data_IF_061468026429
#
_entry.id   IF_061468026429
#
_cell.length_a   1.000
_cell.length_b   1.000
_cell.length_c   1.000
_cell.angle_alpha   90.00
_cell.angle_beta   90.00
_cell.angle_gamma   90.00
#
_symmetry.space_group_name_H-M   'P 1'
#
loop_
_entity.id
_entity.type
_entity.pdbx_description
1 polymer ?
#
# COMPACT_ATOMS: atom_id res chain seq x y z
N UNK A 1 21.26 -47.37 69.09
CA UNK A 1 20.40 -46.15 68.13
C UNK A 1 20.91 -45.30 68.40
N UNK A 2 21.94 -44.77 67.44
CA UNK A 2 22.90 -43.39 68.08
C UNK A 2 22.69 -42.20 68.00
N UNK A 3 23.66 -41.41 68.61
CA UNK A 3 23.80 -40.34 69.06
C UNK A 3 23.99 -39.00 68.97
N UNK A 4 23.90 -37.81 69.48
CA UNK A 4 24.36 -36.76 69.80
C UNK A 4 24.30 -35.17 68.47
N UNK A 5 24.36 -34.49 69.06
CA UNK A 5 24.75 -33.04 69.04
C UNK A 5 25.69 -31.69 67.93
N UNK A 6 25.19 -31.39 67.17
CA UNK A 6 25.99 -29.54 67.19
C UNK A 6 27.55 -29.81 66.77
N UNK A 7 28.05 -28.69 65.83
CA UNK A 7 28.97 -27.99 66.10
C UNK A 7 29.52 -27.54 64.52
N UNK A 8 29.52 -25.87 64.29
CA UNK A 8 30.36 -25.05 63.76
C UNK A 8 31.78 -25.53 62.60
N UNK A 9 30.70 -24.63 61.30
CA UNK A 9 32.09 -24.02 60.15
C UNK A 9 33.58 -24.85 60.07
N UNK A 10 34.11 -24.19 58.86
CA UNK A 10 34.38 -22.97 58.24
C UNK A 10 34.27 -23.26 56.51
N UNK A 11 34.26 -22.36 55.77
CA UNK A 11 34.36 -21.83 54.85
C UNK A 11 35.05 -22.80 53.32
N UNK A 12 35.08 -22.73 52.48
CA UNK A 12 35.38 -22.14 51.05
C UNK A 12 34.76 -22.06 49.85
N UNK A 13 34.94 -20.90 48.98
CA UNK A 13 34.27 -20.61 47.83
C UNK A 13 34.31 -21.58 46.59
N UNK A 14 32.97 -21.53 45.67
CA UNK A 14 33.57 -21.79 44.63
C UNK A 14 31.92 -21.33 43.77
N UNK A 15 31.95 -20.60 42.73
CA UNK A 15 31.23 -20.07 42.05
C UNK A 15 30.65 -20.99 40.95
N UNK A 16 29.19 -21.03 41.45
CA UNK A 16 27.95 -21.87 40.70
C UNK A 16 27.37 -21.45 39.83
N UNK A 17 27.03 -21.70 38.40
CA UNK A 17 26.19 -20.90 37.09
C UNK A 17 24.71 -21.07 37.84
N UNK A 18 24.44 -20.18 37.55
CA UNK A 18 22.56 -19.72 37.44
C UNK A 18 22.15 -20.51 36.55
N UNK A 19 21.01 -20.81 36.83
CA UNK A 19 20.12 -21.23 35.64
C UNK A 19 19.76 -21.16 34.29
N UNK A 20 19.50 -21.92 33.48
CA UNK A 20 19.35 -21.07 31.93
C UNK A 20 18.01 -20.31 32.28
N UNK A 21 17.79 -18.98 31.94
CA UNK A 21 16.71 -18.46 31.69
C UNK A 21 16.49 -19.00 30.39
N UNK A 22 14.87 -19.74 29.98
CA UNK A 22 14.89 -20.08 28.71
C UNK A 22 13.83 -18.34 28.00
N UNK A 23 14.29 -17.59 27.06
CA UNK A 23 13.82 -16.95 26.46
C UNK A 23 12.92 -17.30 25.78
N UNK A 24 11.94 -17.37 25.93
CA UNK A 24 10.75 -17.48 24.55
C UNK A 24 10.31 -15.60 24.11
N UNK A 25 11.20 -15.25 23.20
CA UNK A 25 11.02 -14.14 22.94
C UNK A 25 9.20 -13.39 22.33
N UNK A 26 9.18 -12.73 23.02
CA UNK A 26 7.79 -12.49 22.93
C UNK A 26 7.63 -11.52 21.44
N UNK A 27 7.72 -11.76 20.15
CA UNK A 27 8.19 -10.96 19.09
C UNK A 27 7.97 -11.60 17.58
N UNK A 28 7.81 -12.97 17.16
CA UNK A 28 7.71 -13.63 16.24
C UNK A 28 6.52 -13.89 15.60
N UNK A 29 5.49 -13.13 15.88
CA UNK A 29 4.05 -13.11 15.66
C UNK A 29 3.73 -11.84 14.51
N UNK A 30 3.03 -12.17 13.48
CA UNK A 30 2.98 -11.10 12.22
C UNK A 30 2.31 -10.29 13.29
N UNK A 31 2.28 -8.68 12.56
CA UNK A 31 1.02 -8.28 13.37
C UNK A 31 -0.61 -8.25 12.81
N UNK A 32 -1.04 -8.57 13.98
CA UNK A 32 -2.40 -9.43 13.52
C UNK A 32 -3.52 -7.67 13.03
N UNK A 33 -3.99 -8.14 11.77
CA UNK A 33 -5.22 -6.90 11.14
C UNK A 33 -6.08 -6.30 12.76
N UNK A 34 -6.04 -5.15 12.99
CA UNK A 34 -6.57 -4.58 13.60
C UNK A 34 -7.07 -2.75 13.68
N UNK A 35 -8.69 -2.57 13.70
CA UNK A 35 -8.62 -1.10 13.52
C UNK A 35 -8.33 -0.13 14.43
N UNK A 36 -8.35 1.26 13.66
CA UNK A 36 -8.04 1.99 14.49
C UNK A 36 -8.58 1.87 16.00
N UNK A 37 -7.57 2.91 17.05
CA UNK A 37 -7.91 3.11 18.29
C UNK A 37 -9.28 4.02 18.93
N UNK A 38 -9.66 4.90 17.20
CA UNK A 38 -10.89 5.61 17.60
C UNK A 38 -11.86 5.25 17.33
N UNK A 39 -11.84 3.76 16.76
CA UNK A 39 -13.11 2.87 16.14
C UNK A 39 -14.11 3.12 16.93
N UNK A 40 -15.07 3.70 18.00
CA UNK A 40 -16.40 3.29 18.57
C UNK A 40 -17.59 3.12 17.81
N UNK A 41 -17.40 3.52 16.30
CA UNK A 41 -19.30 3.25 15.97
C UNK A 41 -18.47 2.83 14.70
N UNK A 42 -18.80 1.66 14.19
CA UNK A 42 -19.01 0.98 12.82
C UNK A 42 -20.52 1.61 12.42
N UNK A 43 -20.51 1.88 11.83
CA UNK A 43 -21.53 2.64 10.43
C UNK A 43 -22.23 1.87 9.65
N UNK A 44 -23.66 1.17 9.77
CA UNK A 44 -24.01 -0.58 9.08
C UNK A 44 -24.27 0.36 7.71
N UNK A 45 -24.06 1.57 7.21
CA UNK A 45 -23.83 1.51 5.24
C UNK A 45 -22.50 3.16 5.71
N UNK A 46 -22.68 3.55 4.38
CA UNK A 46 -21.91 4.44 4.00
C UNK A 46 -22.93 5.66 3.63
N UNK A 47 -22.54 7.00 4.43
CA UNK A 47 -23.45 7.91 4.08
C UNK A 47 -23.78 8.18 2.90
N UNK A 48 -23.50 8.90 1.72
CA UNK A 48 -24.12 9.27 0.55
C UNK A 48 -23.82 8.40 -0.32
N UNK A 49 -22.58 7.87 -0.66
CA UNK A 49 -21.92 7.18 -1.90
C UNK A 49 -22.03 5.66 -1.75
N UNK A 50 -23.14 5.07 -1.78
CA UNK A 50 -23.39 3.31 -1.37
C UNK A 50 -23.39 2.94 -2.84
N UNK A 51 -22.79 1.79 -2.64
CA UNK A 51 -22.98 1.13 -3.94
C UNK A 51 -24.30 0.07 -3.86
N UNK A 52 -24.87 -0.25 -4.94
CA UNK A 52 -26.24 -1.13 -4.86
C UNK A 52 -25.99 -2.68 -4.45
N UNK A 53 -26.88 -3.17 -4.19
CA UNK A 53 -26.42 -4.51 -3.85
C UNK A 53 -26.00 -5.28 -4.86
N UNK A 54 -26.68 -5.12 -5.99
CA UNK A 54 -26.35 -6.07 -7.17
C UNK A 54 -24.60 -5.93 -7.55
N UNK A 55 -24.39 -4.27 -7.35
CA UNK A 55 -22.58 -4.34 -7.71
C UNK A 55 -21.70 -4.95 -6.24
N UNK A 56 -22.63 -4.93 -4.67
CA UNK A 56 -21.85 -5.56 -4.19
C UNK A 56 -21.67 -6.86 -4.03
N UNK A 57 -22.81 -8.24 -4.67
CA UNK A 57 -22.87 -9.21 -5.14
C UNK A 57 -22.02 -9.56 -6.58
N UNK A 58 -22.24 -8.84 -7.37
CA UNK A 58 -21.14 -9.15 -8.43
C UNK A 58 -20.10 -8.76 -8.08
N UNK A 59 -19.37 -7.89 -7.36
CA UNK A 59 -18.33 -7.88 -6.97
C UNK A 59 -17.76 -9.27 -5.78
N UNK A 60 -18.56 -9.80 -5.51
CA UNK A 60 -18.63 -10.78 -3.92
C UNK A 60 -17.89 -12.23 -5.04
N UNK A 61 -18.83 -12.03 -6.73
CA UNK A 61 -18.45 -13.41 -7.15
C UNK A 61 -17.52 -13.22 -8.26
N UNK A 62 -17.11 -12.14 -8.57
CA UNK A 62 -15.70 -11.49 -9.18
C UNK A 62 -14.52 -12.18 -8.12
N UNK A 63 -14.77 -11.78 -7.04
CA UNK A 63 -13.41 -12.18 -6.19
C UNK A 63 -13.55 -13.67 -6.19
N UNK A 64 -14.54 -14.24 -6.05
CA UNK A 64 -14.65 -15.65 -6.33
C UNK A 64 -13.65 -16.51 -7.39
N UNK A 65 -13.85 -15.98 -8.63
CA UNK A 65 -13.79 -16.10 -9.72
C UNK A 65 -12.53 -15.60 -9.97
N UNK A 66 -11.99 -14.46 -9.32
CA UNK A 66 -10.75 -14.18 -9.78
C UNK A 66 -9.52 -14.20 -8.72
N UNK A 67 -9.09 -15.45 -8.11
CA UNK A 67 -8.27 -15.16 -7.07
C UNK A 67 -7.00 -13.59 -7.38
N UNK A 68 -6.50 -13.95 -5.74
CA UNK A 68 -5.19 -12.45 -6.15
C UNK A 68 -4.32 -12.96 -6.75
N UNK A 69 -3.66 -12.11 -7.37
CA UNK A 69 -2.43 -12.06 -8.32
C UNK A 69 -1.26 -12.31 -7.12
N UNK A 70 -0.48 -13.29 -7.31
CA UNK A 70 0.55 -13.79 -6.69
C UNK A 70 1.64 -12.47 -7.15
N UNK A 71 2.58 -11.73 -5.85
CA UNK A 71 3.38 -10.56 -6.01
C UNK A 71 4.46 -11.37 -7.43
N UNK A 72 4.86 -10.00 -8.14
CA UNK A 72 6.06 -10.76 -9.13
C UNK A 72 7.15 -9.28 -9.48
N UNK A 73 8.23 -10.02 -10.31
CA UNK A 73 9.43 -9.34 -10.32
C UNK A 73 8.95 -8.49 -11.37
N UNK A 74 9.19 -6.85 -11.34
CA UNK A 74 8.59 -5.81 -12.44
C UNK A 74 9.54 -6.51 -13.44
N UNK A 75 8.87 -6.22 -14.71
CA UNK A 75 9.20 -6.46 -16.15
C UNK A 75 10.66 -5.67 -16.36
N UNK A 76 11.57 -5.77 -17.46
CA UNK A 76 12.66 -5.34 -17.50
C UNK A 76 12.43 -3.99 -18.60
N UNK A 77 11.49 -3.90 -18.82
CA UNK A 77 11.02 -2.31 -19.29
C UNK A 77 10.15 -1.80 -18.10
N UNK A 78 9.76 -1.92 -17.15
CA UNK A 78 9.44 -1.66 -16.06
C UNK A 78 10.57 -0.62 -15.07
N UNK A 79 11.51 -1.45 -15.42
CA UNK A 79 13.00 -1.38 -14.34
C UNK A 79 13.26 -0.13 -14.72
N UNK A 80 13.49 -0.17 -16.20
CA UNK A 80 14.46 0.83 -16.93
C UNK A 80 13.67 2.04 -16.62
N UNK A 81 12.11 2.04 -16.91
CA UNK A 81 11.45 3.52 -17.04
C UNK A 81 11.81 3.82 -15.78
N UNK A 82 11.94 2.79 -14.72
CA UNK A 82 12.00 3.53 -13.25
C UNK A 82 13.17 3.90 -13.06
N UNK A 83 14.46 3.28 -13.71
CA UNK A 83 15.45 4.15 -13.42
C UNK A 83 15.96 5.60 -14.35
N UNK A 84 15.06 5.34 -15.78
CA UNK A 84 15.29 6.81 -16.65
C UNK A 84 14.02 7.90 -15.77
N UNK A 85 12.98 7.54 -14.74
CA UNK A 85 12.07 8.64 -14.77
C UNK A 85 11.92 8.55 -13.65
N UNK A 86 12.28 7.85 -12.64
CA UNK A 86 12.07 7.66 -10.59
C UNK A 86 10.51 7.70 -10.47
N UNK A 87 10.28 8.38 -10.15
CA UNK A 87 8.68 8.65 -9.34
C UNK A 87 7.46 8.57 -10.63
N UNK A 88 8.30 9.38 -11.91
CA UNK A 88 7.67 9.36 -12.89
C UNK A 88 7.09 8.09 -13.92
N UNK A 89 7.48 7.44 -13.28
CA UNK A 89 7.55 6.21 -14.30
C UNK A 89 6.05 5.39 -13.45
N UNK A 90 5.47 5.67 -12.36
CA UNK A 90 4.08 5.77 -11.79
C UNK A 90 3.27 6.54 -12.73
N UNK A 91 2.07 5.77 -13.43
CA UNK A 91 1.45 5.94 -14.34
C UNK A 91 -0.38 5.83 -13.58
N UNK A 92 -1.58 6.13 -13.72
CA UNK A 92 -2.87 5.72 -13.77
C UNK A 92 -3.54 5.14 -14.82
N UNK A 93 -4.14 3.90 -14.88
CA UNK A 93 -4.38 2.55 -15.74
C UNK A 93 -5.94 2.92 -16.28
N UNK A 94 -6.17 3.44 -17.38
CA UNK A 94 -7.76 3.81 -17.58
C UNK A 94 -8.71 2.28 -17.42
N UNK A 95 -9.48 2.20 -16.51
CA UNK A 95 -9.94 1.12 -15.62
C UNK A 95 -10.30 0.29 -17.41
N UNK A 96 -10.39 -1.36 -17.48
CA UNK A 96 -10.68 -1.76 -18.25
C UNK A 96 -12.43 -2.13 -17.84
N UNK A 97 -13.43 -2.09 -18.99
CA UNK A 97 -14.29 -1.94 -19.52
C UNK A 97 -14.70 -3.81 -19.05
N UNK A 98 -15.70 -3.84 -17.56
CA UNK A 98 -16.32 -4.62 -17.33
C UNK A 98 -17.65 -5.30 -17.31
N UNK A 99 -18.28 -5.47 -17.96
CA UNK A 99 -20.04 -6.14 -18.42
C UNK A 99 -19.93 -4.59 -19.01
N UNK A 100 -19.75 -4.09 -19.76
CA UNK A 100 -20.37 -2.61 -20.04
C UNK A 100 -20.27 -1.58 -18.75
N UNK A 101 -19.43 -1.68 -18.12
CA UNK A 101 -19.18 -0.82 -16.92
C UNK A 101 -17.77 -0.58 -16.88
N UNK A 102 -17.52 1.34 -16.94
CA UNK A 102 -16.21 1.83 -17.41
C UNK A 102 -16.49 3.62 -16.72
N UNK A 103 -14.88 3.74 -16.23
CA UNK A 103 -15.05 5.37 -15.87
C UNK A 103 -15.18 6.02 -16.98
N UNK A 104 -15.95 7.19 -16.66
CA UNK A 104 -16.52 8.18 -17.38
C UNK A 104 -15.38 9.40 -17.55
N UNK A 105 -14.44 9.19 -18.27
CA UNK A 105 -13.60 10.42 -18.09
C UNK A 105 -12.15 10.37 -18.75
N UNK A 106 -11.33 11.26 -18.28
CA UNK A 106 -9.64 11.02 -19.15
C UNK A 106 -9.09 10.95 -18.01
N UNK A 107 -7.59 10.54 -18.58
CA UNK A 107 -6.40 10.38 -17.50
C UNK A 107 -5.68 10.78 -18.36
N UNK A 108 -4.71 11.98 -18.01
CA UNK A 108 -3.95 12.46 -18.54
C UNK A 108 -2.23 12.30 -17.67
N UNK A 109 -1.33 11.18 -17.94
CA UNK A 109 -0.06 10.91 -17.29
C UNK A 109 0.71 11.91 -17.60
N UNK A 110 0.93 12.62 -17.08
CA UNK A 110 1.69 14.30 -17.20
C UNK A 110 3.28 13.81 -17.21
N UNK A 111 3.61 12.91 -18.37
CA UNK A 111 5.18 13.12 -18.00
C UNK A 111 6.09 13.96 -18.01
N UNK A 112 5.94 15.36 -18.55
CA UNK A 112 6.47 16.16 -17.86
C UNK A 112 6.45 17.47 -16.45
N UNK A 113 5.03 16.84 -16.03
CA UNK A 113 4.86 17.66 -14.68
C UNK A 113 5.19 16.81 -13.34
N UNK A 114 5.48 15.34 -13.63
CA UNK A 114 5.35 14.49 -12.88
C UNK A 114 4.05 14.11 -11.86
N UNK A 115 2.79 14.94 -12.53
CA UNK A 115 1.55 14.31 -11.72
C UNK A 115 0.86 13.99 -12.95
N UNK A 116 -0.05 13.64 -12.02
CA UNK A 116 -1.36 12.92 -13.37
C UNK A 116 -2.46 13.51 -12.94
N UNK A 117 -2.96 14.12 -13.92
CA UNK A 117 -4.81 14.77 -14.08
C UNK A 117 -6.01 13.55 -14.37
N UNK A 118 -6.76 13.75 -13.46
CA UNK A 118 -7.82 13.05 -13.79
C UNK A 118 -9.16 13.81 -13.96
N UNK A 119 -9.78 13.81 -14.71
CA UNK A 119 -11.14 14.39 -14.84
C UNK A 119 -12.38 13.36 -15.51
N UNK A 120 -13.49 12.79 -14.43
CA UNK A 120 -14.67 12.26 -14.42
C UNK A 120 -15.81 13.44 -15.34
N UNK A 121 -16.28 12.94 -16.26
CA UNK A 121 -17.86 13.45 -16.54
C UNK A 121 -18.94 13.06 -15.47
N UNK A 122 -19.59 13.69 -15.72
CA UNK A 122 -21.30 13.85 -15.08
C UNK A 122 -21.59 12.00 -15.15
N UNK A 123 -22.53 11.91 -13.74
CA UNK A 123 -22.85 10.25 -14.11
C UNK A 123 -21.55 9.33 -13.95
N UNK A 124 -20.44 9.47 -13.36
CA UNK A 124 -19.59 8.60 -13.58
C UNK A 124 -20.18 7.70 -12.41
N UNK A 125 -20.04 6.23 -12.92
CA UNK A 125 -20.21 5.16 -12.14
C UNK A 125 -19.29 4.62 -10.82
N UNK A 126 -19.19 4.29 -9.77
CA UNK A 126 -18.22 3.85 -9.09
C UNK A 126 -17.51 3.15 -9.87
N UNK A 127 -16.06 3.65 -9.64
CA UNK A 127 -14.74 3.51 -10.59
C UNK A 127 -13.77 3.33 -9.88
N UNK A 128 -12.85 2.25 -9.92
CA UNK A 128 -11.16 1.95 -9.54
C UNK A 128 -10.04 2.13 -10.38
N UNK A 129 -9.69 3.43 -10.17
CA UNK A 129 -8.43 3.65 -11.09
C UNK A 129 -7.11 3.03 -10.64
N UNK A 130 -6.49 2.68 -11.11
CA UNK A 130 -5.05 1.85 -10.65
C UNK A 130 -3.98 2.44 -11.34
N UNK A 131 -2.78 2.19 -10.23
CA UNK A 131 -1.19 2.93 -10.76
C UNK A 131 -1.13 1.65 -11.73
N UNK A 132 -0.35 1.87 -12.42
CA UNK A 132 0.25 1.00 -13.75
C UNK A 132 1.56 -0.25 -12.97
N UNK A 133 1.96 0.65 -12.35
CA UNK A 133 3.10 -0.69 -11.10
C UNK A 133 2.71 -0.44 -9.77
N UNK A 134 3.36 -1.18 -9.00
CA UNK A 134 2.69 -1.77 -7.48
C UNK A 134 3.75 -0.75 -6.51
N UNK A 135 2.93 0.34 -5.61
CA UNK A 135 3.47 1.28 -4.61
C UNK A 135 3.73 0.44 -3.65
N UNK A 136 3.18 -1.00 -3.64
CA UNK A 136 4.10 -1.86 -2.51
C UNK A 136 4.17 -2.78 -3.26
N UNK A 137 5.35 -3.54 -3.79
CA UNK A 137 6.24 -4.54 -4.54
C UNK A 137 6.82 -4.96 -3.49
N UNK A 138 5.73 -6.72 -3.01
CA UNK A 138 6.09 -7.70 -2.28
C UNK A 138 7.40 -8.11 -2.42
N UNK A 139 7.77 -8.85 -3.96
CA UNK A 139 9.06 -9.40 -4.01
C UNK A 139 10.32 -7.89 -4.11
N UNK A 140 10.18 -7.47 -3.60
CA UNK A 140 11.28 -6.14 -3.44
C UNK A 140 11.77 -5.79 -1.98
N UNK A 141 12.77 -5.51 -1.57
CA UNK A 141 13.24 -5.43 -0.20
C UNK A 141 13.08 -3.71 -0.07
N UNK A 142 12.37 -3.07 0.64
CA UNK A 142 11.93 -1.61 1.27
C UNK A 142 13.42 -0.98 1.12
N UNK A 143 14.72 -1.67 1.44
CA UNK A 143 15.91 -1.06 1.21
C UNK A 143 16.44 0.25 2.52
N UNK A 144 15.71 -0.29 3.61
CA UNK A 144 15.59 0.97 4.77
C UNK A 144 14.88 1.77 5.08
N UNK A 145 14.03 1.76 3.80
CA UNK A 145 12.57 2.82 3.95
C UNK A 145 11.54 2.03 5.02
N UNK A 146 10.68 3.61 5.86
CA UNK A 146 9.85 3.18 6.56
C UNK A 146 8.35 2.64 6.30
N UNK A 147 8.42 3.60 4.50
CA UNK A 147 6.98 3.21 4.10
C UNK A 147 7.12 3.61 2.56
N UNK A 148 5.61 3.56 2.19
CA UNK A 148 5.38 4.11 0.90
C UNK A 148 4.10 5.24 0.92
N UNK A 149 4.14 6.41 0.30
CA UNK A 149 3.22 7.64 0.61
C UNK A 149 2.60 8.01 -1.24
N UNK A 150 1.86 8.27 -1.06
CA UNK A 150 1.26 9.22 -2.31
C UNK A 150 -0.04 9.66 -2.32
N UNK A 151 -0.16 11.20 -2.81
CA UNK A 151 -0.63 12.41 -2.49
C UNK A 151 -1.92 12.80 -3.93
N UNK A 152 -3.29 13.01 -3.60
CA UNK A 152 -4.39 13.35 -4.62
C UNK A 152 -4.87 14.85 -4.07
N UNK A 153 -4.19 15.49 -4.71
CA UNK A 153 -5.33 16.95 -4.70
C UNK A 153 -6.70 17.05 -5.35
N UNK A 154 -7.50 17.88 -4.74
CA UNK A 154 -8.80 17.76 -5.11
C UNK A 154 -8.38 19.58 -5.89
N UNK A 155 -9.18 19.30 -7.08
CA UNK A 155 -9.19 20.03 -8.08
C UNK A 155 -10.59 20.62 -8.37
N UNK A 156 -11.48 19.89 -8.26
CA UNK A 156 -13.09 19.99 -8.22
C UNK A 156 -13.71 19.02 -7.69
N UNK A 157 -14.24 18.93 -6.60
CA UNK A 157 -14.80 17.60 -5.47
C UNK A 157 -16.49 17.71 -6.61
N UNK A 158 -16.89 16.27 -6.59
CA UNK A 158 -18.57 16.20 -7.12
C UNK A 158 -19.43 16.78 -6.17
N UNK A 159 -20.24 17.05 -6.43
CA UNK A 159 -21.49 17.40 -5.73
C UNK A 159 -22.29 15.93 -5.27
N UNK A 160 -22.55 16.09 -3.87
CA UNK A 160 -23.04 14.79 -2.79
C UNK A 160 -24.09 14.25 -3.95
N UNK A 161 -24.46 12.97 -3.91
CA UNK A 161 -24.06 11.54 -3.84
C UNK A 161 -22.75 11.47 -4.70
N UNK A 162 -21.78 12.01 -5.23
CA UNK A 162 -20.31 12.03 -5.65
C UNK A 162 -19.48 11.71 -4.34
N UNK A 163 -18.22 11.12 -4.74
CA UNK A 163 -17.25 11.23 -3.90
C UNK A 163 -15.30 10.93 -4.90
N UNK A 164 -15.09 11.02 -4.31
CA UNK A 164 -13.40 10.44 -4.84
C UNK A 164 -12.96 9.81 -3.38
N UNK A 165 -12.50 8.72 -3.82
CA UNK A 165 -11.62 7.89 -2.65
C UNK A 165 -10.53 7.53 -2.78
N UNK A 166 -9.40 7.90 -2.02
CA UNK A 166 -7.72 7.79 -2.04
C UNK A 166 -7.45 6.23 -0.81
N UNK A 167 -7.01 5.33 -2.04
CA UNK A 167 -6.60 3.66 -1.22
C UNK A 167 -5.68 3.30 -1.85
N UNK A 168 -5.64 1.80 -1.60
CA UNK A 168 -4.71 0.98 -2.31
C UNK A 168 -5.62 -0.20 -2.45
N UNK A 169 -4.95 -1.59 -3.31
CA UNK A 169 -5.37 -2.59 -3.67
C UNK A 169 -4.47 -3.45 -4.31
N UNK A 170 -4.68 -5.27 -3.78
CA UNK A 170 -4.43 -6.38 -4.63
C UNK A 170 -5.50 -5.78 -5.70
N UNK A 171 -4.59 -7.12 -7.17
CA UNK A 171 -5.44 -7.20 -8.25
C UNK A 171 -5.11 -8.22 -8.43
N UNK A 172 -6.51 -9.22 -8.90
CA UNK A 172 -7.48 -8.41 -9.73
C UNK A 172 -7.94 -7.84 -9.07
N UNK A 173 -8.80 -6.71 -9.13
CA UNK A 173 -10.25 -5.65 -8.24
C UNK A 173 -11.40 -5.44 -8.84
N UNK A 174 -12.58 -5.96 -8.47
CA UNK A 174 -13.58 -5.46 -9.16
C UNK A 174 -13.59 -3.95 -9.75
N UNK A 175 -13.36 -3.81 -10.52
CA UNK A 175 -13.03 -1.98 -10.87
C UNK A 175 -14.38 -1.40 -11.37
N UNK A 176 -15.65 -1.47 -11.03
CA UNK A 176 -16.59 -1.28 -10.69
C UNK A 176 -17.18 -0.98 -9.23
N UNK A 177 -16.03 -1.04 -8.23
CA UNK A 177 -16.36 -0.46 -6.74
C UNK A 177 -15.01 0.49 -6.18
N UNK A 178 -15.20 1.29 -5.12
CA UNK A 178 -14.48 1.81 -5.44
C UNK A 178 -13.47 1.34 -3.57
N UNK A 179 -12.55 1.69 -3.63
CA UNK A 179 -11.31 1.22 -3.14
C UNK A 179 -11.85 0.94 -1.73
N UNK A 180 -11.07 0.00 -0.73
CA UNK A 180 -11.36 -0.03 0.39
C UNK A 180 -12.93 -1.31 0.88
N UNK A 181 -13.60 -1.84 -0.36
CA UNK A 181 -14.94 -2.14 -0.43
C UNK A 181 -14.98 -3.80 -0.40
N UNK A 182 -13.70 -4.00 -1.31
CA UNK A 182 -13.44 -5.60 -1.18
C UNK A 182 -12.49 -6.50 -0.96
N UNK A 183 -12.00 -7.25 -0.96
CA UNK A 183 -10.70 -8.05 -0.63
C UNK A 183 -9.50 -7.46 -0.88
N UNK A 184 -8.38 -7.07 -0.11
CA UNK A 184 -6.79 -6.57 -0.02
C UNK A 184 -7.21 -5.25 -0.22
N UNK A 185 -7.90 -4.58 0.05
CA UNK A 185 -8.03 -2.98 0.14
C UNK A 185 -8.62 -1.81 0.60
N UNK A 186 -7.56 -1.03 0.91
CA UNK A 186 -8.01 0.00 1.93
C UNK A 186 -8.30 0.77 1.43
N UNK A 187 -9.40 1.99 2.00
CA UNK A 187 -9.62 4.03 1.39
C UNK A 187 -10.41 4.22 2.17
N UNK A 188 -10.19 5.49 1.75
CA UNK A 188 -10.56 6.69 2.36
C UNK A 188 -11.40 7.30 1.39
N UNK A 189 -12.69 7.76 1.96
CA UNK A 189 -13.81 8.20 1.07
C UNK A 189 -14.18 9.55 1.44
N UNK A 190 -14.20 10.38 0.42
CA UNK A 190 -14.37 12.35 1.17
C UNK A 190 -15.72 12.41 0.82
N UNK A 191 -16.57 11.64 0.70
CA UNK A 191 -18.06 11.96 0.93
C UNK A 191 -18.41 12.45 2.23
N UNK A 192 -17.92 11.01 2.96
CA UNK A 192 -18.50 11.01 4.43
C UNK A 192 -16.88 10.92 5.58
N UNK A 193 -15.70 10.92 5.20
CA UNK A 193 -14.12 10.87 5.72
C UNK A 193 -14.41 9.65 6.45
N UNK A 194 -15.11 8.42 5.56
CA UNK A 194 -15.05 7.18 6.61
C UNK A 194 -13.59 6.16 5.55
N UNK A 195 -13.06 5.52 6.90
CA UNK A 195 -12.49 4.36 5.89
C UNK A 195 -12.75 3.18 5.61
N UNK A 196 -12.39 2.29 5.30
CA UNK A 196 -12.87 0.78 4.75
C UNK A 196 -11.20 0.11 4.08
N UNK A 197 -11.31 -1.05 5.40
CA UNK A 197 -10.71 -2.08 4.06
C UNK A 197 -11.23 -3.74 4.53
N UNK A 198 -11.05 -4.05 3.28
CA UNK A 198 -12.05 -5.50 2.98
C UNK A 198 -13.63 -5.46 3.23
N UNK A 199 -14.44 -4.14 2.99
CA UNK A 199 -15.83 -4.14 4.09
C UNK A 199 -16.60 -3.52 3.07
N UNK A 200 -17.45 -4.67 2.40
CA UNK A 200 -18.17 -4.05 1.38
C UNK A 200 -19.66 -3.85 1.88
N UNK A 201 -20.20 -3.50 3.39
CA UNK A 201 -21.53 -3.32 3.59
C UNK A 201 -21.34 -2.46 4.64
N UNK A 202 -19.93 -1.70 5.47
CA UNK A 202 -20.02 0.03 6.07
C UNK A 202 -19.30 -0.10 6.55
N UNK A 203 -18.43 1.14 6.11
CA UNK A 203 -17.13 1.66 6.64
C UNK A 203 -17.13 2.19 7.83
N UNK A 204 -15.63 2.68 8.52
CA UNK A 204 -15.01 3.27 9.85
C UNK A 204 -15.26 4.59 10.22
N UNK A 205 -15.73 4.94 10.97
CA UNK A 205 -15.79 6.29 11.44
C UNK A 205 -13.59 6.16 12.02
N UNK A 206 -13.20 7.54 11.25
CA UNK A 206 -11.46 7.72 11.24
C UNK A 206 -11.29 8.79 12.56
N UNK A 207 -11.67 10.12 11.62
CA UNK A 207 -11.37 11.66 12.06
C UNK A 207 -13.04 12.01 12.27
N UNK A 208 -13.72 11.97 12.39
CA UNK A 208 -14.74 12.95 12.35
C UNK A 208 -14.91 13.42 10.92
N UNK A 209 -15.84 13.54 10.63
CA UNK A 209 -16.40 14.85 9.39
C UNK A 209 -15.59 15.32 9.13
N UNK A 210 -15.34 16.39 7.67
CA UNK A 210 -15.07 17.44 7.43
C UNK A 210 -15.00 17.75 6.00
N UNK A 211 -15.57 18.56 5.58
CA UNK A 211 -15.73 18.81 4.73
C UNK A 211 -14.36 19.05 3.43
N UNK A 212 -14.34 18.24 2.58
CA UNK A 212 -13.44 18.05 1.35
C UNK A 212 -13.40 19.16 0.44
N UNK A 213 -12.61 19.90 0.19
CA UNK A 213 -13.02 21.48 -1.00
C UNK A 213 -11.55 21.30 -2.03
N UNK A 214 -12.14 22.05 -3.42
CA UNK A 214 -11.01 22.25 -4.05
C UNK A 214 -10.13 22.79 -3.51
N UNK A 215 -8.66 22.60 -3.59
CA UNK A 215 -7.46 22.76 -3.19
C UNK A 215 -6.65 21.90 -2.08
N UNK A 216 -7.97 21.34 -1.50
CA UNK A 216 -7.67 20.40 -0.21
C UNK A 216 -6.30 19.22 -1.04
N UNK A 217 -5.59 18.92 -0.26
CA UNK A 217 -4.39 17.07 -0.44
C UNK A 217 -5.05 16.10 1.12
N UNK A 218 -5.40 15.08 0.02
CA UNK A 218 -5.33 14.03 0.46
C UNK A 218 -4.01 13.09 0.44
N UNK A 219 -3.71 12.58 1.15
CA UNK A 219 -2.59 11.91 1.31
C UNK A 219 -2.61 10.39 1.72
N UNK A 220 -2.21 8.83 0.99
CA UNK A 220 -2.04 7.73 2.38
C UNK A 220 -0.49 7.37 2.05
N UNK A 221 -0.45 7.37 3.36
CA UNK A 221 0.86 6.00 3.94
C UNK A 221 0.42 4.64 3.84
N UNK A 222 1.81 4.24 3.71
CA UNK A 222 1.68 2.76 4.66
C UNK A 222 3.30 2.27 4.87
N UNK A 223 2.97 1.92 6.39
CA UNK A 223 3.72 1.65 7.11
C UNK A 223 4.42 0.04 6.83
N UNK A 224 5.76 -0.18 6.31
CA UNK A 224 6.09 -1.60 6.03
C UNK A 224 6.67 -2.72 7.50
N UNK A 225 7.08 -1.34 8.22
CA UNK A 225 7.47 -2.65 9.49
C UNK A 225 6.18 -3.32 10.44
N UNK A 226 5.29 -2.41 10.10
CA UNK A 226 3.77 -2.88 11.18
C UNK A 226 2.17 -2.78 10.21
N UNK A 227 3.03 -3.35 8.84
CA UNK A 227 1.47 -2.64 7.99
C UNK A 227 0.12 -1.58 8.37
N UNK A 228 0.77 -0.48 8.55
CA UNK A 228 0.10 0.61 9.41
C UNK A 228 -0.71 1.35 7.91
N UNK A 229 -1.49 1.76 7.58
CA UNK A 229 -2.37 2.64 6.76
C UNK A 229 -2.58 3.68 7.42
N UNK A 230 -2.62 4.63 6.84
CA UNK A 230 -2.63 6.19 7.86
C UNK A 230 -2.86 7.42 6.13
N UNK A 231 -3.85 8.01 6.35
CA UNK A 231 -4.23 9.58 5.33
C UNK A 231 -3.30 10.27 6.39
N UNK A 232 -3.18 11.47 5.39
CA UNK A 232 -3.49 12.94 5.80
C UNK A 232 -3.98 14.06 5.30
N UNK A 233 -4.22 14.75 5.32
CA UNK A 233 -5.34 15.95 5.33
C UNK A 233 -4.33 17.62 5.23
N UNK A 234 -3.83 18.21 4.05
CA UNK A 234 -2.98 19.23 3.88
C UNK A 234 -2.07 18.89 4.92
N UNK A 235 -1.10 17.73 4.07
CA UNK A 235 -0.11 17.37 5.29
C UNK A 235 0.20 16.94 6.69
N UNK A 236 -1.23 17.20 7.36
CA UNK A 236 -1.57 16.64 8.50
C UNK A 236 -1.91 15.00 8.70
N UNK A 237 -0.84 14.22 9.41
CA UNK A 237 -1.80 13.10 9.19
C UNK A 237 -2.77 13.03 10.30
N UNK A 238 -3.79 12.16 9.73
CA UNK A 238 -5.11 12.09 10.71
C UNK A 238 -4.65 10.94 11.39
N UNK A 239 -3.82 10.46 11.98
CA UNK A 239 -3.54 8.84 13.19
C UNK A 239 -3.66 7.97 12.16
N UNK A 240 -3.55 6.12 13.00
CA UNK A 240 -3.54 5.20 12.58
C UNK A 240 -4.97 4.70 12.23
N UNK A 241 -5.15 4.47 10.77
CA UNK A 241 -6.45 3.81 10.68
C UNK A 241 -6.86 2.14 10.75
N UNK A 242 -5.74 1.65 10.28
CA UNK A 242 -5.59 -0.03 10.11
C UNK A 242 -4.10 -0.20 10.12
N UNK A 243 -3.97 -1.43 11.18
CA UNK A 243 -2.46 -2.06 11.27
C UNK A 243 -2.61 -3.51 11.15
N UNK A 244 -1.25 -4.02 10.34
CA UNK A 244 -1.52 -5.14 9.90
C UNK A 244 -2.16 -5.39 8.40
N UNK A 245 -2.32 -4.80 7.95
CA UNK A 245 -3.33 -5.02 6.29
C UNK A 245 -2.04 -5.04 5.76
N UNK A 246 -2.00 -6.01 5.05
CA UNK A 246 -1.14 -6.34 3.37
C UNK A 246 0.19 -7.02 4.34
N UNK A 247 0.14 -7.41 5.00
CA UNK A 247 0.78 -8.34 5.83
C UNK A 247 0.69 -10.33 6.01
N UNK A 248 1.81 -10.89 5.51
CA UNK A 248 3.38 -10.17 5.14
C UNK A 248 3.29 -9.78 3.69
N UNK A 249 4.28 -8.43 3.91
CA UNK A 249 3.94 -7.90 2.79
C UNK A 249 4.70 -8.58 1.12
N UNK A 250 5.41 -9.40 1.56
CA UNK A 250 6.00 -10.42 0.84
C UNK A 250 5.08 -10.93 -0.32
N UNK A 251 3.69 -11.18 0.38
CA UNK A 251 2.94 -11.98 -0.13
C UNK A 251 1.92 -10.78 -1.20
N UNK A 252 2.00 -9.69 -1.12
CA UNK A 252 1.34 -8.62 -1.58
C UNK A 252 2.00 -7.89 -2.65
N UNK A 253 1.19 -7.70 -3.94
CA UNK A 253 1.76 -6.65 -5.19
C UNK A 253 0.16 -5.72 -4.12
N UNK A 254 0.79 -4.17 -3.79
CA UNK A 254 -0.28 -3.58 -4.00
C UNK A 254 -0.20 -2.25 -4.41
N UNK A 255 -0.91 -1.94 -5.54
CA UNK A 255 -1.31 -0.71 -5.93
C UNK A 255 -1.58 0.40 -5.41
N UNK A 256 -2.01 1.97 -5.84
CA UNK A 256 -2.40 3.60 -5.71
C UNK A 256 -3.98 2.83 -6.29
N UNK A 257 -4.93 2.95 -5.56
CA UNK A 257 -6.64 2.80 -5.87
C UNK A 257 -7.42 4.01 -6.05
N UNK A 258 -7.37 4.97 -6.86
CA UNK A 258 -8.35 5.75 -6.76
C UNK A 258 -9.86 5.74 -7.26
N UNK A 259 -10.58 5.55 -6.35
CA UNK A 259 -12.14 5.57 -6.79
C UNK A 259 -12.72 7.24 -7.27
N UNK A 260 -13.77 6.92 -7.48
CA UNK A 260 -14.26 8.06 -8.76
C UNK A 260 -15.74 7.64 -8.87
N UNK A 261 -17.02 8.28 -8.09
CA UNK A 261 -18.16 8.11 -8.70
C UNK A 261 -18.83 9.57 -8.27
N UNK A 262 -20.08 9.37 -8.91
CA UNK A 262 -21.19 10.62 -8.64
C UNK A 262 -21.71 11.66 -9.88
N UNK A 263 -22.65 12.24 -9.96
CA UNK A 263 -23.60 13.12 -10.99
C UNK A 263 -22.94 14.16 -11.54
N UNK A 264 -21.91 14.35 -10.73
CA UNK A 264 -20.84 15.76 -11.15
C UNK A 264 -19.97 15.13 -11.64
N UNK A 265 -18.76 16.16 -12.09
CA UNK A 265 -17.68 16.10 -12.27
C UNK A 265 -16.81 16.04 -11.39
N UNK A 266 -15.80 15.17 -11.62
CA UNK A 266 -15.08 15.40 -10.31
C UNK A 266 -13.24 15.86 -11.30
N UNK A 267 -12.25 16.27 -10.21
CA UNK A 267 -10.96 16.91 -10.95
C UNK A 267 -10.22 16.45 -9.85
N UNK A 268 -8.99 15.69 -10.11
CA UNK A 268 -8.05 15.74 -9.18
C UNK A 268 -6.56 15.43 -9.45
N UNK A 269 -5.44 15.60 -9.23
CA UNK A 269 -4.48 15.52 -9.41
C UNK A 269 -3.54 14.44 -8.64
N UNK A 270 -3.34 12.86 -9.04
CA UNK A 270 -2.33 12.61 -8.21
C UNK A 270 -0.56 12.86 -8.13
N UNK A 271 -0.26 12.52 -7.44
CA UNK A 271 1.03 12.95 -6.97
C UNK A 271 2.30 11.45 -6.36
N UNK A 272 2.81 10.72 -7.38
CA UNK A 272 3.27 9.93 -6.60
C UNK A 272 4.91 10.53 -6.33
N UNK A 273 5.53 11.39 -6.20
CA UNK A 273 6.24 11.85 -5.70
C UNK A 273 7.22 12.14 -6.90
N UNK A 274 6.76 12.64 -8.22
CA UNK A 274 8.04 12.61 -9.51
C UNK A 274 7.10 14.87 -9.91
N UNK A 275 6.02 14.93 -9.34
CA UNK A 275 5.68 16.30 -9.69
C UNK A 275 6.14 17.41 -8.05
N UNK A 276 5.48 17.63 -7.31
CA UNK A 276 5.40 18.37 -6.12
C UNK A 276 6.24 17.92 -5.37
N UNK A 277 6.62 18.50 -4.09
CA UNK A 277 7.03 17.84 -2.73
C UNK A 277 6.13 17.75 -1.85
N UNK A 278 6.05 16.22 -1.71
CA UNK A 278 4.42 16.27 -0.39
C UNK A 278 4.23 17.15 0.03
N UNK A 279 2.61 17.63 0.34
CA UNK A 279 2.54 18.77 1.21
C UNK A 279 3.08 17.72 2.70
N UNK A 280 2.86 16.34 2.98
CA UNK A 280 3.40 15.66 4.34
C UNK A 280 4.62 15.39 3.97
N UNK A 281 5.09 16.45 4.62
CA UNK A 281 6.85 16.54 4.60
C UNK A 281 7.78 15.34 5.08
N UNK A 282 7.15 14.20 5.75
CA UNK A 282 7.91 12.97 6.06
C UNK A 282 7.62 12.13 4.85
N UNK A 283 6.88 12.29 4.33
CA UNK A 283 6.07 11.67 3.17
C UNK A 283 7.65 11.62 1.70
N UNK A 284 8.06 12.45 1.83
CA UNK A 284 9.37 13.00 0.86
C UNK A 284 10.25 12.12 0.88
N UNK A 285 10.35 11.04 1.92
CA UNK A 285 11.56 10.20 2.43
C UNK A 285 10.70 8.57 1.91
N UNK A 286 9.47 8.76 1.70
CA UNK A 286 8.76 7.44 1.28
C UNK A 286 7.94 7.67 -0.40
N UNK A 287 8.68 8.22 -1.33
CA UNK A 287 8.38 8.08 -2.51
C UNK A 287 8.61 6.55 -2.85
N UNK A 288 7.45 6.44 -4.50
CA UNK A 288 7.18 5.27 -4.53
C UNK A 288 8.37 4.06 -5.38
N UNK A 289 9.31 5.23 -5.90
CA UNK A 289 10.26 4.40 -6.48
C UNK A 289 11.26 3.62 -5.62
N UNK A 290 11.34 3.90 -4.31
CA UNK A 290 12.87 3.34 -3.83
C UNK A 290 12.54 2.23 -3.19
N UNK A 291 11.33 1.62 -3.41
CA UNK A 291 11.20 -0.10 -2.63
C UNK A 291 11.40 -0.83 -4.11
N UNK A 292 11.60 -0.41 -5.41
CA UNK A 292 11.95 -1.24 -6.74
C UNK A 292 13.36 -1.15 -6.98
N UNK A 293 14.11 -2.02 -7.63
CA UNK A 293 15.48 -2.31 -8.23
C UNK A 293 16.42 -2.90 -7.50
N UNK A 294 16.38 -3.73 -6.84
CA UNK A 294 17.45 -5.18 -6.00
C UNK A 294 16.52 -6.15 -5.93
N UNK A 295 16.71 -7.13 -6.80
CA UNK A 295 16.07 -8.27 -6.35
C UNK A 295 16.66 -9.04 -4.50
N UNK A 296 15.31 -9.51 -3.82
CA UNK A 296 16.12 -10.11 -2.43
C UNK A 296 17.10 -10.96 -2.25
N UNK A 297 18.56 -10.24 -1.99
CA UNK A 297 19.67 -10.93 -1.57
C UNK A 297 20.79 -10.50 -2.78
N UNK A 298 20.47 -9.51 -3.41
CA UNK A 298 21.46 -8.51 -4.22
C UNK A 298 22.33 -7.83 -2.80
N UNK A 299 23.26 -8.35 -2.63
CA UNK A 299 24.57 -7.46 -2.09
C UNK A 299 24.90 -6.21 -2.90
N UNK A 300 24.44 -5.07 -1.95
CA UNK A 300 25.32 -3.81 -2.56
C UNK A 300 26.35 -3.59 -2.97
N UNK A 301 27.31 -4.15 -3.44
CA UNK A 301 28.80 -4.37 -3.72
C UNK A 301 28.72 -3.77 -5.00
N UNK A 302 29.81 -2.78 -5.72
CA UNK A 302 29.44 -1.76 -6.55
C UNK A 302 29.52 -2.76 -8.16
N UNK A 303 29.03 -1.56 -9.22
CA UNK A 303 29.13 -1.78 -10.46
C UNK A 303 30.70 -2.58 -10.85
N UNK A 304 31.00 -3.39 -10.75
CA UNK A 304 32.76 -4.29 -11.52
C UNK A 304 32.32 -5.27 -12.40
N UNK A 305 32.70 -5.03 -13.49
CA UNK A 305 32.96 -6.49 -14.40
C UNK A 305 32.44 -7.55 -15.16
N UNK A 306 30.98 -7.13 -15.81
CA UNK A 306 31.16 -8.63 -16.54
C UNK A 306 32.18 -8.82 -17.32
N UNK A 307 32.77 -10.28 -17.37
CA UNK A 307 33.84 -10.43 -18.07
C UNK A 307 33.32 -10.37 -19.31
N UNK A 308 34.54 -9.36 -20.09
CA UNK A 308 34.55 -9.37 -21.50
C UNK A 308 34.77 -10.66 -22.20
N UNK A 309 34.09 -10.88 -23.54
CA UNK A 309 33.94 -12.14 -24.25
C UNK A 309 34.99 -12.48 -25.15
N UNK A 310 36.14 -11.98 -24.06
CA UNK A 310 37.81 -12.95 -24.98
C UNK A 310 38.09 -13.82 -24.24
N UNK A 311 37.92 -14.52 -23.04
CA UNK A 311 38.67 -15.51 -22.77
C UNK A 311 37.85 -17.19 -22.93
N UNK A 312 37.17 -17.21 -23.77
CA UNK A 312 36.77 -18.50 -24.18
C UNK A 312 37.76 -19.06 -24.91
N UNK A 313 38.94 -18.91 -25.37
CA UNK A 313 40.01 -19.26 -26.29
C UNK A 313 41.11 -19.74 -25.98
N UNK A 314 41.51 -20.37 -25.23
CA UNK A 314 42.66 -21.16 -24.79
C UNK A 314 42.38 -21.99 -23.63
N UNK A 315 41.66 -23.76 -24.34
CA UNK A 315 42.09 -24.82 -23.78
C UNK A 315 41.70 -25.84 -24.62
N UNK A 316 42.34 -25.76 -26.01
CA UNK A 316 42.54 -27.35 -26.55
C UNK A 316 43.85 -28.69 -26.00
N UNK A 317 43.32 -29.41 -24.80
CA UNK A 317 44.11 -30.63 -24.78
C UNK A 317 44.87 -31.13 -26.81
N UNK A 318 46.37 -30.91 -26.71
CA UNK A 318 47.08 -31.87 -27.68
C UNK A 318 46.50 -33.04 -27.19
N UNK A 319 46.40 -33.98 -28.07
CA UNK A 319 46.69 -35.42 -28.33
C UNK A 319 47.72 -35.58 -29.10
N UNK A 320 48.87 -36.44 -28.05
CA UNK A 320 49.58 -37.51 -29.17
C UNK A 320 49.27 -38.51 -28.96
#
# INVERSE_FOLDING_TARGET
>A
MSWLKAALHPSSKSKGKGPAHDYQNPSDALPSWNPSPFDEQIRPEGRYADATDQDCESAKHFCLKHPLAPPRLLSSEAIERIRAQGCGAWELELPTVVEGRSFKGTIHNGHKSGVIRVVSKCDCPDSCIFSNLPILAGLYDPRGKDGVYYEVKMIRVPPQPGSIAIGMACRPYPGWRMPGWNRLSAGFHTDDCSTFFEDPDGGRAYVGEFAIKSGHVIGIGYRFATGEVFWTHNGRPLGTAFTGVFMPREQHDVYAAIGVTGPGEAEFEANFGAGWDFEWKEGNNWKVQGHVGMSPGGSGEADDDLPSYTDSRNDRPVLN
#
